data_IF_750327106516
#
_entry.id   IF_750327106516
#
_cell.length_a   1.000
_cell.length_b   1.000
_cell.length_c   1.000
_cell.angle_alpha   90.00
_cell.angle_beta   90.00
_cell.angle_gamma   90.00
#
_symmetry.space_group_name_H-M   'P 1'
#
loop_
_entity.id
_entity.type
_entity.pdbx_description
1 polymer ?
#
# COMPACT_ATOMS: atom_id res chain seq x y z
N UNK A 1 0.74 2.69 -14.02
CA UNK A 1 1.69 0.93 -14.07
C UNK A 1 0.43 -0.09 -13.34
N UNK A 2 0.39 -1.15 -14.25
CA UNK A 2 -0.69 -2.08 -13.15
C UNK A 2 0.03 -3.30 -12.81
N UNK A 3 -0.72 -3.64 -11.88
CA UNK A 3 0.01 -5.12 -11.58
C UNK A 3 -0.01 -6.31 -12.49
N UNK A 4 0.41 -7.22 -12.97
CA UNK A 4 0.43 -8.38 -13.65
C UNK A 4 -0.74 -9.16 -13.33
N UNK A 5 -1.87 -9.37 -13.38
CA UNK A 5 -2.50 -11.08 -13.08
C UNK A 5 -1.52 -12.26 -13.41
N UNK A 6 -2.04 -13.22 -12.63
CA UNK A 6 -1.40 -14.32 -12.61
C UNK A 6 -1.15 -15.37 -14.07
N UNK A 7 -2.16 -15.10 -15.06
CA UNK A 7 -2.06 -16.06 -15.79
C UNK A 7 -1.28 -15.09 -16.73
N UNK A 8 -1.13 -13.46 -17.01
CA UNK A 8 -0.31 -12.74 -17.56
C UNK A 8 1.57 -13.29 -17.15
N UNK A 9 1.34 -13.42 -15.69
CA UNK A 9 3.22 -13.92 -15.15
C UNK A 9 3.86 -15.28 -15.92
N UNK A 10 2.71 -16.38 -15.68
CA UNK A 10 2.84 -17.58 -16.49
C UNK A 10 3.02 -17.53 -18.23
N UNK A 11 3.09 -16.59 -18.76
CA UNK A 11 3.04 -16.42 -20.22
C UNK A 11 4.82 -15.50 -20.41
N UNK A 12 4.88 -15.49 -19.47
CA UNK A 12 6.65 -14.74 -19.41
C UNK A 12 7.49 -15.73 -19.44
N UNK A 13 8.55 -15.15 -20.14
CA UNK A 13 9.77 -16.10 -20.33
C UNK A 13 10.01 -16.85 -19.08
N UNK A 14 10.59 -17.35 -18.74
CA UNK A 14 11.20 -18.13 -16.93
C UNK A 14 12.34 -17.25 -16.66
N UNK A 15 13.35 -16.91 -17.52
CA UNK A 15 14.20 -16.12 -17.14
C UNK A 15 13.83 -14.71 -16.38
N UNK A 16 12.60 -14.13 -16.92
CA UNK A 16 12.20 -12.67 -16.72
C UNK A 16 10.80 -12.83 -14.77
N UNK A 17 10.60 -13.80 -15.07
CA UNK A 17 9.11 -14.37 -14.86
C UNK A 17 9.68 -14.25 -12.79
N UNK A 18 10.64 -14.18 -12.37
CA UNK A 18 10.84 -13.79 -10.68
C UNK A 18 11.27 -11.88 -10.50
N UNK A 19 11.61 -11.55 -11.79
CA UNK A 19 11.92 -10.27 -11.81
C UNK A 19 9.94 -9.76 -11.46
N UNK A 20 9.47 -10.01 -12.99
CA UNK A 20 8.01 -9.60 -12.99
C UNK A 20 7.16 -9.86 -11.54
N UNK A 21 7.13 -10.96 -11.23
CA UNK A 21 6.45 -11.40 -9.79
C UNK A 21 6.91 -10.46 -8.88
N UNK A 22 8.37 -10.01 -8.27
CA UNK A 22 8.43 -9.36 -7.46
C UNK A 22 8.33 -7.86 -7.99
N UNK A 23 8.11 -6.99 -8.85
CA UNK A 23 7.55 -5.75 -9.33
C UNK A 23 6.02 -5.96 -8.72
N UNK A 24 5.26 -6.95 -9.64
CA UNK A 24 3.78 -6.30 -9.60
C UNK A 24 3.78 -7.20 -8.31
N UNK A 25 4.08 -7.84 -7.32
CA UNK A 25 3.98 -8.25 -6.10
C UNK A 25 4.33 -6.39 -5.20
N UNK A 26 5.65 -5.64 -5.43
CA UNK A 26 5.77 -4.41 -4.92
C UNK A 26 4.59 -3.51 -5.65
N UNK A 27 4.29 -3.35 -6.78
CA UNK A 27 3.08 -2.22 -7.04
C UNK A 27 1.64 -2.90 -6.32
N UNK A 28 1.37 -4.20 -6.35
CA UNK A 28 0.28 -4.03 -5.60
C UNK A 28 0.37 -3.58 -3.88
N UNK A 29 1.59 -4.21 -3.58
CA UNK A 29 1.42 -3.91 -2.24
C UNK A 29 1.38 -2.06 -1.95
N UNK A 30 2.15 -1.63 -2.63
CA UNK A 30 2.10 0.10 -2.20
C UNK A 30 0.50 0.74 -2.63
N UNK A 31 -0.42 0.06 -3.74
CA UNK A 31 -1.01 -0.02 -3.75
C UNK A 31 -2.75 0.17 -2.70
N UNK A 32 -2.19 -1.32 -2.58
CA UNK A 32 -2.87 -1.73 -1.12
C UNK A 32 -2.41 -0.95 -0.15
N UNK A 33 -1.05 -0.62 0.09
CA UNK A 33 -1.00 0.24 1.12
C UNK A 33 -1.79 1.67 1.15
N UNK A 34 -1.53 2.26 0.14
CA UNK A 34 -2.31 3.20 0.12
C UNK A 34 -4.04 3.62 0.12
N UNK A 35 -4.67 2.41 -0.63
CA UNK A 35 -6.13 2.28 -0.62
C UNK A 35 -6.43 1.89 1.22
N UNK A 36 -5.72 1.18 1.91
CA UNK A 36 -6.03 0.69 2.94
C UNK A 36 -5.79 1.92 4.28
N UNK A 37 -4.64 2.58 3.76
CA UNK A 37 -4.15 4.17 4.43
C UNK A 37 -5.59 5.03 4.59
N UNK A 38 -5.65 5.26 3.16
CA UNK A 38 -6.91 6.28 2.79
C UNK A 38 -8.21 5.86 3.04
N UNK A 39 -8.53 5.00 3.46
CA UNK A 39 -10.11 4.57 3.78
C UNK A 39 -10.31 4.77 5.16
N UNK A 40 -9.06 4.69 6.02
CA UNK A 40 -9.52 5.28 7.09
C UNK A 40 -9.32 6.89 7.57
N UNK A 41 -8.64 7.67 6.76
CA UNK A 41 -8.74 9.01 6.85
C UNK A 41 -10.66 9.57 6.47
N UNK A 42 -10.27 9.08 5.50
CA UNK A 42 -12.08 9.29 5.16
C UNK A 42 -13.16 8.73 6.02
N UNK A 43 -13.04 7.66 6.58
CA UNK A 43 -13.79 7.59 7.80
C UNK A 43 -13.45 8.53 9.10
N UNK A 44 -12.95 8.33 9.58
CA UNK A 44 -12.52 9.62 10.78
C UNK A 44 -12.95 11.35 10.36
N UNK A 45 -12.38 11.57 9.33
CA UNK A 45 -12.97 13.12 8.72
C UNK A 45 -14.71 13.10 8.71
N UNK A 46 -15.17 11.49 8.01
CA UNK A 46 -16.88 11.46 7.98
C UNK A 46 -17.40 11.42 9.44
N UNK A 47 -16.60 10.27 10.42
CA UNK A 47 -17.39 10.53 11.75
C UNK A 47 -16.87 11.59 12.78
N UNK A 48 -16.04 12.61 12.14
CA UNK A 48 -16.07 14.40 12.86
C UNK A 48 -16.67 14.94 12.57
N UNK A 49 -17.47 14.77 11.11
CA UNK A 49 -18.16 15.63 10.82
C UNK A 49 -17.39 17.14 10.34
N UNK A 50 -16.21 16.38 9.74
CA UNK A 50 -14.98 17.38 8.77
C UNK A 50 -15.00 17.56 7.92
N UNK A 51 -15.23 18.08 7.21
CA UNK A 51 -14.51 18.21 5.62
C UNK A 51 -12.89 18.64 5.59
N UNK A 52 -12.28 18.28 4.64
CA UNK A 52 -10.91 18.31 4.03
C UNK A 52 -10.54 20.21 3.97
N UNK A 53 -9.96 20.72 4.01
CA UNK A 53 -9.64 22.19 3.63
C UNK A 53 -9.79 22.07 2.22
N UNK A 54 -10.24 22.95 1.73
CA UNK A 54 -10.50 23.55 -0.03
C UNK A 54 -9.17 23.98 -0.67
N UNK A 55 -8.56 24.83 0.28
CA UNK A 55 -7.19 24.63 0.21
C UNK A 55 -6.44 23.92 -0.16
N UNK A 56 -5.62 23.20 -1.49
CA UNK A 56 -4.95 22.75 -1.67
C UNK A 56 -3.55 22.76 -0.62
N UNK A 57 -2.97 23.63 -0.49
CA UNK A 57 -1.72 23.35 0.67
C UNK A 57 -1.96 22.97 1.86
N UNK A 58 -3.13 23.68 2.42
CA UNK A 58 -3.53 23.28 3.58
C UNK A 58 -4.10 21.80 3.45
N UNK A 59 -4.77 20.74 2.55
CA UNK A 59 -4.99 19.82 2.72
C UNK A 59 -3.80 18.99 2.60
N UNK A 60 -2.76 19.54 1.78
CA UNK A 60 -1.42 18.79 1.24
C UNK A 60 -0.86 18.51 2.58
N UNK A 61 -1.14 20.04 3.56
CA UNK A 61 -0.18 19.96 4.86
C UNK A 61 -0.54 18.70 5.61
N UNK A 62 -2.43 18.79 5.93
CA UNK A 62 -3.11 17.86 6.67
C UNK A 62 -2.68 16.43 6.39
N UNK A 63 -2.58 15.94 5.23
CA UNK A 63 -2.70 14.53 4.50
C UNK A 63 -1.09 14.39 5.18
N UNK A 64 -0.46 15.20 4.67
CA UNK A 64 1.42 14.35 4.63
C UNK A 64 1.31 14.34 6.42
N UNK A 65 1.06 15.37 7.01
CA UNK A 65 0.95 15.13 8.62
C UNK A 65 0.03 13.48 9.11
N UNK A 66 -0.90 13.47 8.76
CA UNK A 66 -1.53 12.28 9.03
C UNK A 66 -0.79 10.71 8.43
N UNK A 67 -0.11 11.02 7.42
CA UNK A 67 0.50 10.07 6.90
C UNK A 67 1.52 9.78 7.75
N UNK A 68 2.24 10.87 8.29
CA UNK A 68 3.57 10.52 8.70
C UNK A 68 3.34 10.24 10.03
N UNK A 69 2.37 10.61 11.00
CA UNK A 69 2.06 9.83 12.63
C UNK A 69 1.66 8.66 12.56
N UNK A 70 0.77 8.43 11.36
CA UNK A 70 0.56 6.63 10.98
C UNK A 70 2.00 6.26 10.89
N UNK A 71 2.94 6.21 9.91
CA UNK A 71 3.95 5.78 9.71
C UNK A 71 4.77 5.71 10.75
N UNK A 72 4.97 6.78 11.71
CA UNK A 72 5.71 7.01 12.76
C UNK A 72 5.03 5.96 13.98
N UNK A 73 3.86 5.53 13.98
CA UNK A 73 3.28 4.68 15.17
C UNK A 73 3.34 3.24 14.55
N UNK A 74 3.31 2.95 13.44
CA UNK A 74 4.14 1.93 12.50
C UNK A 74 5.64 1.49 12.95
N UNK A 75 6.33 2.29 12.73
CA UNK A 75 7.81 2.38 13.01
C UNK A 75 8.29 1.94 13.89
N UNK A 76 7.45 2.77 14.92
CA UNK A 76 7.94 2.60 16.68
C UNK A 76 7.06 1.14 17.37
N UNK A 77 6.04 0.88 16.95
CA UNK A 77 5.51 -0.38 17.24
C UNK A 77 5.34 -1.31 16.56
N UNK A 78 6.29 -1.46 15.49
CA UNK A 78 6.82 -2.94 14.58
C UNK A 78 4.81 -3.42 14.28
N UNK A 79 3.89 -2.92 13.94
CA UNK A 79 2.94 -3.37 13.78
C UNK A 79 2.09 -3.22 12.12
N UNK A 80 3.09 -3.84 11.56
CA UNK A 80 2.22 -3.72 10.16
C UNK A 80 1.85 -4.59 9.77
N UNK A 81 0.45 -4.45 9.38
CA UNK A 81 -0.53 -5.59 8.42
C UNK A 81 -0.04 -5.80 7.26
N UNK A 82 0.39 -4.50 6.29
CA UNK A 82 0.97 -4.41 5.17
C UNK A 82 2.17 -5.16 4.86
N UNK A 83 3.15 -5.36 6.18
CA UNK A 83 4.59 -6.24 6.30
C UNK A 83 4.33 -7.40 6.57
N UNK A 84 3.26 -8.03 7.04
CA UNK A 84 2.89 -9.22 7.72
C UNK A 84 2.02 -9.96 6.54
N UNK A 85 0.77 -9.00 5.92
CA UNK A 85 -0.27 -9.87 4.42
C UNK A 85 0.87 -10.37 3.52
N UNK A 86 1.96 -9.75 2.58
CA UNK A 86 2.56 -9.45 1.58
C UNK A 86 3.94 -10.38 1.68
N UNK A 87 4.59 -10.59 2.39
CA UNK A 87 5.76 -11.21 2.85
C UNK A 87 5.57 -12.71 3.31
N UNK A 88 4.28 -13.40 2.66
CA UNK A 88 4.41 -15.02 3.20
C UNK A 88 4.67 -15.03 1.38
N UNK A 89 5.89 -15.21 0.76
CA UNK A 89 5.57 -15.84 -0.10
C UNK A 89 6.28 -17.47 0.01
N UNK A 90 5.07 -18.13 -0.10
CA UNK A 90 5.60 -20.34 -0.04
C UNK A 90 6.32 -19.91 -1.17
N UNK A 91 8.30 -20.39 -0.39
CA UNK A 91 8.92 -20.69 -0.85
C UNK A 91 8.46 -22.32 -1.36
N UNK A 92 7.57 -22.28 -2.56
CA UNK A 92 7.76 -23.40 -3.43
C UNK A 92 8.89 -24.12 -4.07
N UNK A 93 9.93 -24.68 -2.95
CA UNK A 93 10.29 -25.61 -2.65
C UNK A 93 10.04 -26.94 -3.32
N UNK A 94 10.64 -27.47 -4.38
CA UNK A 94 9.97 -28.62 -5.24
C UNK A 94 8.79 -29.11 -5.63
#
# INVERSE_FOLDING_TARGET
MTPLKGGDLSRLVPSVRRAAKIMSGAITFVRQSAEWGMGWVEKVYHRLLLSLPYDVNKRKMRLDNLFRLSNFRVRTVGISQIRTTHFHGHEDTM
#
